data_IF_765607022146
#
_entry.id   IF_765607022146
#
_cell.length_a   1.000
_cell.length_b   1.000
_cell.length_c   1.000
_cell.angle_alpha   90.00
_cell.angle_beta   90.00
_cell.angle_gamma   90.00
#
_symmetry.space_group_name_H-M   'P 1'
#
loop_
_entity.id
_entity.type
_entity.pdbx_description
1 polymer ?
#
# COMPACT_ATOMS: atom_id res chain seq x y z
N UNK A 1 -54.69 -30.54 -6.09
CA UNK A 1 -54.25 -30.44 -5.16
C UNK A 1 -52.84 -30.12 -5.02
N UNK A 2 -52.11 -30.65 -6.29
CA UNK A 2 -50.88 -30.57 -6.89
C UNK A 2 -50.07 -29.11 -6.97
N UNK A 3 -50.56 -28.17 -7.53
CA UNK A 3 -50.34 -27.06 -8.47
C UNK A 3 -50.45 -26.11 -7.06
N UNK A 4 -50.97 -26.08 -5.75
CA UNK A 4 -51.23 -25.56 -4.70
C UNK A 4 -49.89 -25.82 -3.55
N UNK A 5 -49.47 -27.27 -3.47
CA UNK A 5 -48.36 -27.56 -3.33
C UNK A 5 -47.01 -27.41 -3.58
N UNK A 6 -47.03 -27.25 -4.74
CA UNK A 6 -45.96 -26.28 -5.48
C UNK A 6 -46.11 -25.00 -5.71
N UNK A 7 -46.83 -24.32 -5.09
CA UNK A 7 -46.84 -22.36 -5.21
C UNK A 7 -46.66 -22.04 -3.92
N UNK A 8 -46.80 -23.06 -2.66
CA UNK A 8 -46.80 -22.95 -1.54
C UNK A 8 -44.69 -23.56 -1.00
N UNK A 9 -44.05 -24.52 -1.73
CA UNK A 9 -43.09 -24.95 -2.08
C UNK A 9 -42.03 -23.70 -2.56
N UNK A 10 -42.27 -22.94 -3.91
CA UNK A 10 -41.90 -21.85 -4.63
C UNK A 10 -41.64 -20.90 -3.72
N UNK A 11 -42.59 -20.24 -2.43
CA UNK A 11 -42.88 -19.38 -1.86
C UNK A 11 -41.64 -19.82 -0.56
N UNK A 12 -41.94 -20.99 -0.45
CA UNK A 12 -40.54 -21.23 0.99
C UNK A 12 -39.28 -21.34 0.54
N UNK A 13 -39.02 -21.69 -0.97
CA UNK A 13 -37.25 -21.31 -1.72
C UNK A 13 -37.26 -20.44 -1.51
N UNK A 14 -38.26 -19.61 -1.97
CA UNK A 14 -38.14 -17.85 -2.28
C UNK A 14 -37.53 -17.25 -1.03
N UNK A 15 -38.32 -17.23 0.19
CA UNK A 15 -37.91 -17.21 1.61
C UNK A 15 -36.50 -17.37 2.13
N UNK A 16 -36.11 -18.23 1.54
CA UNK A 16 -35.37 -19.09 1.60
C UNK A 16 -33.66 -18.49 1.10
N UNK A 17 -33.76 -18.22 -0.30
CA UNK A 17 -33.32 -17.27 -0.34
C UNK A 17 -33.02 -15.89 -0.43
N UNK A 18 -33.91 -15.73 0.10
CA UNK A 18 -33.89 -14.56 1.15
C UNK A 18 -33.41 -14.15 2.15
N UNK A 19 -33.48 -14.84 3.28
CA UNK A 19 -32.61 -15.28 4.13
C UNK A 19 -31.00 -15.60 3.61
N UNK A 20 -30.75 -16.32 3.11
CA UNK A 20 -29.32 -16.51 2.80
C UNK A 20 -28.69 -15.37 2.13
N UNK A 21 -29.47 -14.25 1.52
CA UNK A 21 -28.82 -13.61 1.16
C UNK A 21 -28.48 -12.17 2.39
N UNK A 22 -29.43 -12.40 3.18
CA UNK A 22 -29.40 -11.46 4.19
C UNK A 22 -27.96 -11.97 5.27
N UNK A 23 -27.94 -12.87 5.49
CA UNK A 23 -27.17 -13.71 6.04
C UNK A 23 -25.29 -13.37 5.06
N UNK A 24 -25.21 -13.68 4.05
CA UNK A 24 -24.70 -13.11 3.50
C UNK A 24 -24.09 -11.54 3.15
N UNK A 25 -25.27 -11.07 3.26
CA UNK A 25 -24.96 -9.14 3.28
C UNK A 25 -24.37 -9.03 5.01
N UNK A 26 -24.89 -9.38 5.79
CA UNK A 26 -24.64 -9.17 7.50
C UNK A 26 -23.33 -9.47 7.71
N UNK A 27 -22.80 -10.85 6.55
CA UNK A 27 -21.36 -11.40 6.77
C UNK A 27 -20.28 -10.58 6.51
N UNK A 28 -20.48 -10.18 5.09
CA UNK A 28 -19.65 -9.20 3.96
C UNK A 28 -19.86 -8.04 4.86
N UNK A 29 -20.95 -7.16 5.67
CA UNK A 29 -20.77 -6.25 6.58
C UNK A 29 -19.82 -6.43 7.55
N UNK A 30 -19.79 -7.12 8.46
CA UNK A 30 -19.29 -7.39 9.45
C UNK A 30 -17.17 -7.69 9.32
N UNK A 31 -17.25 -8.48 8.24
CA UNK A 31 -16.37 -8.42 7.35
C UNK A 31 -15.53 -7.31 7.20
N UNK A 32 -16.17 -6.48 6.49
CA UNK A 32 -15.60 -4.63 5.75
C UNK A 32 -15.72 -4.35 6.98
N UNK A 33 -17.02 -3.83 8.23
CA UNK A 33 -16.23 -3.53 9.76
C UNK A 33 -14.83 -3.91 10.45
N UNK A 34 -14.41 -4.73 10.30
CA UNK A 34 -13.29 -5.29 10.50
C UNK A 34 -12.11 -4.92 9.80
N UNK A 35 -12.23 -5.27 8.55
CA UNK A 35 -11.13 -4.35 8.14
C UNK A 35 -10.62 -3.47 7.87
N UNK A 36 -11.60 -2.54 8.03
CA UNK A 36 -11.69 -0.94 8.10
C UNK A 36 -10.94 -0.84 9.87
N UNK A 37 -11.10 -1.30 10.82
CA UNK A 37 -10.52 -1.07 12.19
C UNK A 37 -8.67 -1.51 11.60
N UNK A 38 -8.94 -2.88 10.82
CA UNK A 38 -7.20 -3.31 11.06
C UNK A 38 -6.88 -2.37 9.99
N UNK A 39 -7.46 -1.55 8.99
CA UNK A 39 -6.69 -0.93 8.48
C UNK A 39 -6.56 0.63 9.46
N UNK A 40 -6.97 0.83 10.20
CA UNK A 40 -6.70 2.46 10.91
C UNK A 40 -5.64 1.85 11.83
N UNK A 41 -5.80 0.61 12.40
CA UNK A 41 -4.49 0.06 13.36
C UNK A 41 -3.20 -0.01 12.29
N UNK A 42 -3.38 -0.46 11.19
CA UNK A 42 -2.15 -0.68 10.54
C UNK A 42 -1.88 0.62 9.96
N UNK A 43 -2.54 1.65 9.68
CA UNK A 43 -1.70 3.20 9.83
C UNK A 43 -1.34 3.51 10.89
N UNK A 44 -2.21 3.23 11.66
CA UNK A 44 -1.31 3.89 13.06
C UNK A 44 0.23 3.24 13.47
N UNK A 45 -0.07 2.08 13.24
CA UNK A 45 1.30 1.54 13.58
C UNK A 45 2.28 1.46 12.60
N UNK A 46 2.21 1.99 11.25
CA UNK A 46 3.07 1.99 10.22
C UNK A 46 3.43 3.66 10.38
N UNK A 47 2.69 4.56 10.92
CA UNK A 47 3.35 5.82 11.21
C UNK A 47 4.36 6.16 12.35
N UNK A 48 3.79 5.19 13.74
CA UNK A 48 4.96 4.82 14.60
C UNK A 48 6.20 4.49 14.45
N UNK A 49 6.03 3.06 13.76
CA UNK A 49 7.12 2.54 12.92
C UNK A 49 8.00 3.64 12.14
N UNK A 50 7.51 4.08 11.09
CA UNK A 50 8.39 5.70 10.84
C UNK A 50 8.65 6.30 11.58
N UNK A 51 8.00 7.38 12.40
CA UNK A 51 8.72 7.71 13.99
C UNK A 51 10.49 7.07 14.33
N UNK A 52 9.95 5.83 14.71
CA UNK A 52 11.11 5.16 15.64
C UNK A 52 12.09 5.29 14.45
N UNK A 53 11.76 5.17 13.26
CA UNK A 53 13.05 4.60 12.26
C UNK A 53 14.03 6.45 11.91
N UNK A 54 12.77 7.64 12.47
CA UNK A 54 13.27 8.91 11.89
C UNK A 54 14.44 8.59 13.64
N UNK A 55 13.71 8.58 14.46
CA UNK A 55 14.42 8.65 15.72
C UNK A 55 15.85 8.02 15.68
N UNK A 56 15.58 6.44 15.45
CA UNK A 56 16.91 5.77 15.36
C UNK A 56 18.13 6.20 14.35
N UNK A 57 17.88 6.83 13.69
CA UNK A 57 18.90 7.30 12.60
C UNK A 57 19.24 9.09 12.67
N UNK A 58 18.39 9.64 13.46
CA UNK A 58 18.84 10.88 13.88
C UNK A 58 19.77 10.68 14.88
N UNK A 59 19.92 9.30 16.01
CA UNK A 59 20.63 8.99 16.70
C UNK A 59 21.81 9.08 16.18
N UNK A 60 21.85 7.96 15.13
CA UNK A 60 23.33 7.22 14.23
C UNK A 60 23.64 8.55 13.87
N UNK A 61 23.29 9.35 13.47
CA UNK A 61 23.77 10.62 13.05
C UNK A 61 24.72 11.93 13.83
N UNK A 62 23.84 11.89 15.17
CA UNK A 62 24.16 12.49 16.40
C UNK A 62 25.73 11.69 16.99
N UNK A 63 25.62 10.23 17.46
CA UNK A 63 26.54 9.80 17.61
C UNK A 63 27.34 9.91 16.39
N UNK A 64 27.67 9.36 15.45
CA UNK A 64 28.40 10.02 14.27
C UNK A 64 29.89 11.44 14.40
N UNK A 65 28.50 12.22 14.68
CA UNK A 65 28.90 13.80 14.99
C UNK A 65 29.71 13.93 15.89
N UNK A 66 28.71 13.35 17.17
CA UNK A 66 30.00 13.34 18.36
C UNK A 66 30.97 12.65 18.36
N UNK A 67 31.19 11.38 18.18
CA UNK A 67 32.66 10.72 17.34
C UNK A 67 33.27 11.21 17.00
N UNK A 68 32.94 11.74 15.76
CA UNK A 68 33.59 13.03 14.56
C UNK A 68 34.52 13.95 15.65
N UNK A 69 33.29 14.53 16.56
CA UNK A 69 33.88 16.05 17.57
C UNK A 69 35.28 14.98 18.23
N UNK A 70 34.80 13.88 19.28
CA UNK A 70 36.41 13.42 20.38
C UNK A 70 37.26 13.10 19.49
N UNK A 71 36.79 12.54 18.34
CA UNK A 71 38.47 11.78 17.39
C UNK A 71 39.14 13.32 16.61
N UNK A 72 38.54 14.50 16.79
CA UNK A 72 39.10 16.07 15.99
C UNK A 72 40.14 16.35 17.71
N UNK A 73 39.21 16.15 18.65
CA UNK A 73 40.07 16.64 20.22
C UNK A 73 40.75 16.00 20.46
N UNK A 74 40.96 14.54 19.76
CA UNK A 74 41.81 13.48 19.81
C UNK A 74 43.14 13.62 19.24
N UNK A 75 42.71 14.17 17.74
CA UNK A 75 43.76 14.25 16.77
C UNK A 75 44.20 15.55 16.81
N UNK A 76 44.00 16.72 17.18
CA UNK A 76 44.21 17.57 17.51
C UNK A 76 45.40 17.92 19.07
N UNK A 77 44.80 17.16 19.89
CA UNK A 77 45.65 16.91 21.00
C UNK A 77 47.57 16.30 20.41
N UNK A 78 47.30 15.23 19.84
CA UNK A 78 48.47 14.57 19.21
C UNK A 78 49.07 15.32 17.93
N UNK A 79 48.60 16.52 17.47
CA UNK A 79 49.18 17.63 16.86
C UNK A 79 50.00 17.84 17.14
N UNK A 80 49.63 18.86 18.57
CA UNK A 80 50.31 19.32 19.73
C UNK A 80 51.58 18.56 20.15
N UNK A 81 50.68 17.51 20.84
CA UNK A 81 52.15 16.73 21.64
C UNK A 81 52.96 16.56 20.48
N UNK A 82 52.88 16.11 19.30
CA UNK A 82 53.60 15.70 18.00
C UNK A 82 54.93 16.77 17.55
N UNK A 83 53.71 18.19 17.46
CA UNK A 83 54.70 19.56 17.67
C UNK A 83 55.84 19.79 18.26
N UNK A 84 55.40 19.65 19.81
CA UNK A 84 56.26 19.82 20.64
C UNK A 84 57.36 19.11 21.25
N UNK A 85 57.17 17.42 20.73
CA UNK A 85 57.97 16.24 20.33
C UNK A 85 58.82 16.42 19.37
N UNK A 86 58.43 16.78 18.13
CA UNK A 86 59.39 17.28 17.01
C UNK A 86 60.44 18.10 17.06
N UNK A 87 59.90 19.60 17.24
CA UNK A 87 60.38 20.54 18.11
C UNK A 87 61.71 20.44 18.82
N UNK A 88 61.84 19.75 20.07
CA UNK A 88 62.41 19.17 21.02
C UNK A 88 63.40 17.92 20.43
N UNK A 89 62.79 17.36 18.96
CA UNK A 89 63.73 16.28 19.28
C UNK A 89 64.70 16.93 17.92
N UNK A 90 63.94 17.88 16.93
CA UNK A 90 65.40 18.35 15.72
C UNK A 90 66.34 19.53 16.57
N UNK A 91 65.40 20.09 17.91
CA UNK A 91 66.53 20.99 18.55
C UNK A 91 68.25 20.23 18.61
N UNK A 92 67.32 18.92 19.52
CA UNK A 92 68.41 18.09 20.35
C UNK A 92 69.01 17.04 19.12
N UNK A 93 68.95 17.45 17.89
CA UNK A 93 69.74 17.18 16.83
C UNK A 93 70.75 18.25 16.01
N UNK A 94 70.37 19.61 16.47
CA UNK A 94 71.25 20.72 16.44
C UNK A 94 70.63 20.89 14.62
N UNK A 95 69.43 20.17 14.38
CA UNK A 95 68.82 20.19 12.66
C UNK A 95 67.44 22.14 12.63
N UNK A 96 68.34 23.12 12.49
CA UNK A 96 67.42 24.14 12.76
C UNK A 96 66.93 24.47 11.01
N UNK A 97 65.62 25.12 11.18
CA UNK A 97 65.43 26.04 9.91
C UNK A 97 64.10 25.18 9.26
N UNK A 98 64.96 24.69 8.07
CA UNK A 98 64.30 24.56 6.60
C UNK A 98 63.64 22.94 7.13
N UNK A 99 64.28 22.13 7.84
CA UNK A 99 64.32 21.09 7.76
C UNK A 99 62.77 20.85 9.13
N UNK A 100 63.17 21.61 9.60
CA UNK A 100 62.07 21.99 10.99
C UNK A 100 60.69 22.30 10.24
N UNK A 101 60.75 22.84 9.59
CA UNK A 101 59.39 23.53 8.45
C UNK A 101 58.54 22.76 7.60
N UNK A 102 59.66 22.14 6.81
CA UNK A 102 59.04 20.42 6.01
C UNK A 102 58.61 19.60 7.48
N UNK A 103 58.96 19.24 8.72
CA UNK A 103 58.38 17.45 9.27
C UNK A 103 57.05 18.75 9.79
N UNK A 104 56.81 20.22 10.02
CA UNK A 104 55.45 20.51 10.22
C UNK A 104 54.32 20.72 9.48
N UNK A 105 55.22 21.03 8.10
CA UNK A 105 54.43 21.36 7.48
C UNK A 105 53.38 19.93 6.70
N UNK A 106 54.14 19.06 7.08
CA UNK A 106 54.01 17.07 6.55
C UNK A 106 52.90 17.11 7.60
N UNK A 107 53.05 17.17 9.07
CA UNK A 107 52.28 16.86 10.46
C UNK A 107 50.81 17.81 9.90
N UNK A 108 51.18 19.42 9.36
CA UNK A 108 49.65 19.69 9.06
C UNK A 108 48.72 19.52 8.17
N UNK A 109 49.69 18.72 7.08
CA UNK A 109 48.97 18.24 6.18
C UNK A 109 48.06 16.95 6.10
N UNK A 110 49.15 15.98 7.14
CA UNK A 110 48.23 14.92 7.57
C UNK A 110 46.79 15.32 8.58
N UNK A 111 46.87 16.20 9.12
CA UNK A 111 45.60 16.71 10.17
C UNK A 111 44.52 17.00 8.80
N UNK A 112 45.25 17.90 8.08
CA UNK A 112 44.22 18.70 7.21
C UNK A 112 43.64 17.43 5.96
N UNK A 113 44.35 15.97 5.86
CA UNK A 113 43.92 14.66 5.21
C UNK A 113 42.78 14.55 6.18
N UNK A 114 43.15 14.46 7.79
CA UNK A 114 42.11 13.20 8.27
C UNK A 114 41.00 14.72 8.79
N UNK A 115 40.97 15.86 8.49
CA UNK A 115 39.98 16.75 8.57
C UNK A 115 38.79 16.49 7.21
N UNK A 116 39.48 16.14 6.03
CA UNK A 116 38.69 16.42 4.90
C UNK A 116 38.11 14.79 4.72
N UNK A 117 38.72 13.75 5.24
CA UNK A 117 38.25 12.47 5.43
C UNK A 117 36.82 12.27 6.52
N UNK A 118 36.88 12.62 7.77
CA UNK A 118 35.94 13.20 8.67
C UNK A 118 34.63 14.01 7.93
N UNK A 119 35.03 15.00 7.32
CA UNK A 119 34.44 16.08 6.36
C UNK A 119 33.13 14.96 5.68
N UNK A 120 33.93 14.01 4.67
CA UNK A 120 33.40 13.46 4.20
C UNK A 120 32.84 12.32 4.49
N UNK A 121 33.05 11.82 5.64
CA UNK A 121 32.15 10.47 6.48
C UNK A 121 31.10 11.25 6.73
N UNK A 122 31.13 12.44 7.24
CA UNK A 122 29.82 13.25 7.77
C UNK A 122 28.76 13.48 6.82
N UNK A 123 29.32 13.96 5.37
CA UNK A 123 28.70 14.01 4.46
C UNK A 123 27.72 12.80 3.74
N UNK A 124 28.62 11.54 3.75
CA UNK A 124 28.05 10.08 3.26
C UNK A 124 26.52 9.93 4.63
N UNK A 125 27.28 9.92 5.91
CA UNK A 125 26.43 9.36 6.64
C UNK A 125 25.27 10.21 6.64
N UNK A 126 25.16 11.68 5.91
CA UNK A 126 24.04 13.02 5.94
C UNK A 126 23.43 11.94 4.46
N UNK A 127 24.11 11.56 3.30
CA UNK A 127 23.14 11.28 2.49
C UNK A 127 22.42 9.56 2.95
N UNK A 128 23.33 8.89 3.51
CA UNK A 128 22.81 7.61 4.06
C UNK A 128 21.29 7.65 4.82
N UNK A 129 21.23 8.71 5.70
CA UNK A 129 20.64 9.61 6.74
C UNK A 129 19.15 9.44 5.76
N UNK A 130 19.47 10.32 4.46
CA UNK A 130 18.16 10.38 3.59
C UNK A 130 17.56 9.47 2.95
N UNK A 131 18.71 8.42 2.39
CA UNK A 131 18.08 7.85 1.89
C UNK A 131 17.46 6.69 2.67
N UNK A 132 17.58 6.63 4.07
CA UNK A 132 16.65 5.53 4.96
C UNK A 132 15.69 6.16 5.10
N UNK A 133 15.44 7.33 5.02
CA UNK A 133 14.08 8.29 5.58
C UNK A 133 13.40 7.95 4.29
N UNK A 134 13.60 8.24 3.21
CA UNK A 134 13.04 8.22 1.88
C UNK A 134 12.47 6.43 1.88
N UNK A 135 13.34 5.52 2.11
CA UNK A 135 13.03 4.19 2.25
C UNK A 135 11.77 3.90 2.95
N UNK A 136 12.03 4.26 4.41
CA UNK A 136 10.88 4.60 5.18
C UNK A 136 9.46 4.84 4.54
N UNK A 137 9.74 6.21 4.41
CA UNK A 137 8.65 6.73 3.09
C UNK A 137 7.85 6.18 2.20
N UNK A 138 9.02 5.49 1.16
CA UNK A 138 7.94 3.88 0.22
C UNK A 138 7.73 3.15 0.70
N UNK A 139 8.16 2.64 1.68
CA UNK A 139 7.40 1.43 2.64
C UNK A 139 6.51 1.94 3.63
N UNK A 140 6.50 3.03 3.84
CA UNK A 140 5.04 3.38 4.47
C UNK A 140 3.90 3.30 3.32
N UNK A 141 4.43 4.02 2.43
CA UNK A 141 3.28 4.01 1.18
C UNK A 141 3.11 2.81 0.84
N UNK A 142 3.71 2.04 0.60
CA UNK A 142 3.72 0.91 0.08
C UNK A 142 2.64 -0.06 0.69
N UNK A 143 2.76 0.31 2.15
CA UNK A 143 1.95 -0.52 3.33
C UNK A 143 0.50 0.09 3.32
N UNK A 144 0.80 1.39 3.09
CA UNK A 144 -0.96 1.93 2.95
C UNK A 144 -1.70 1.89 1.92
N UNK A 145 -1.16 2.15 0.38
CA UNK A 145 -1.34 1.52 -0.60
C UNK A 145 -2.22 -0.41 -0.23
N UNK A 146 -1.43 -1.01 -0.23
CA UNK A 146 -1.78 -2.32 0.45
C UNK A 146 -3.12 -2.90 1.32
N UNK A 147 -3.24 -2.21 2.44
CA UNK A 147 -3.87 -1.59 3.39
C UNK A 147 -5.46 -0.85 2.94
N UNK A 148 -5.36 -0.08 2.00
CA UNK A 148 -6.20 0.52 1.39
C UNK A 148 -7.05 -0.03 0.71
N UNK A 149 -6.32 -0.95 -0.30
CA UNK A 149 -6.64 -1.59 -1.15
C UNK A 149 -7.50 -3.11 -0.69
N UNK A 150 -7.89 -2.98 0.37
CA UNK A 150 -8.17 -3.95 1.52
C UNK A 150 -10.29 -3.31 1.68
N UNK A 151 -10.07 -2.40 1.30
CA UNK A 151 -11.12 -1.21 2.10
C UNK A 151 -11.78 -0.68 1.32
N UNK A 152 -11.17 -0.03 -0.53
CA UNK A 152 -11.49 0.69 -0.98
C UNK A 152 -12.87 0.11 -1.90
N UNK A 153 -12.98 -1.00 -1.91
CA UNK A 153 -14.27 -1.56 -2.51
C UNK A 153 -15.41 -1.79 -1.24
N UNK A 154 -16.72 -1.10 -1.14
CA UNK A 154 -17.59 -1.17 -0.13
C UNK A 154 -18.26 -2.11 -0.82
N UNK A 155 -18.98 -2.92 0.18
CA UNK A 155 -19.48 -3.88 -0.28
C UNK A 155 -21.21 -3.69 -0.87
N UNK A 156 -21.29 -3.93 -2.14
CA UNK A 156 -22.54 -3.13 -2.64
C UNK A 156 -23.58 -4.46 -2.49
N UNK A 157 -25.20 -4.59 -2.10
CA UNK A 157 -25.76 -5.45 -1.58
C UNK A 157 -26.10 -6.57 -3.37
N UNK A 158 -26.36 -7.15 -3.21
CA UNK A 158 -26.51 -8.26 -4.19
C UNK A 158 -27.90 -7.65 -5.06
N UNK A 159 -28.45 -8.18 -6.13
CA UNK A 159 -29.66 -7.99 -6.56
C UNK A 159 -30.57 -8.51 -5.98
N UNK A 160 -32.09 -8.63 -5.80
CA UNK A 160 -32.77 -9.21 -5.51
C UNK A 160 -32.93 -10.26 -6.05
N UNK A 161 -33.57 -12.06 -6.08
CA UNK A 161 -33.73 -12.73 -6.53
C UNK A 161 -35.06 -12.55 -7.29
N UNK A 162 -35.44 -12.60 -8.53
CA UNK A 162 -36.57 -12.27 -9.32
C UNK A 162 -37.90 -13.27 -8.18
N UNK A 163 -39.07 -12.71 -8.21
CA UNK A 163 -40.02 -13.11 -7.57
C UNK A 163 -40.95 -14.22 -8.23
N UNK A 164 -40.93 -15.58 -7.40
CA UNK A 164 -41.68 -16.78 -8.11
C UNK A 164 -42.95 -16.33 -9.05
N UNK A 165 -43.00 -16.26 -10.25
CA UNK A 165 -44.13 -16.60 -10.81
C UNK A 165 -44.90 -17.22 -10.81
N UNK A 166 -46.24 -17.26 -9.88
CA UNK A 166 -46.97 -18.29 -8.77
C UNK A 166 -48.02 -18.77 -10.27
N UNK A 167 -47.82 -20.32 -10.58
CA UNK A 167 -48.95 -20.62 -11.33
C UNK A 167 -50.05 -20.97 -11.19
N UNK A 168 -51.24 -20.57 -11.65
CA UNK A 168 -52.79 -20.16 -11.81
C UNK A 168 -53.14 -21.73 -11.64
N UNK A 169 -53.40 -21.55 -10.49
CA UNK A 169 -53.99 -22.98 -10.00
C UNK A 169 -55.61 -23.33 -10.71
N UNK A 170 -56.08 -22.56 -11.17
CA UNK A 170 -57.27 -22.80 -11.87
C UNK A 170 -56.69 -23.00 -13.09
N UNK A 171 -55.67 -22.65 -13.82
CA UNK A 171 -55.76 -23.11 -15.45
C UNK A 171 -54.74 -24.32 -15.10
N UNK A 172 -54.17 -24.91 -14.55
CA UNK A 172 -53.28 -26.53 -14.48
C UNK A 172 -54.44 -27.11 -14.24
N UNK A 173 -55.12 -27.01 -12.97
CA UNK A 173 -56.99 -27.75 -12.97
C UNK A 173 -57.94 -27.62 -14.42
N UNK A 174 -57.86 -26.95 -14.09
CA UNK A 174 -58.75 -26.74 -16.00
C UNK A 174 -57.97 -27.37 -17.17
N UNK A 175 -56.65 -27.34 -17.04
CA UNK A 175 -56.15 -28.16 -18.14
C UNK A 175 -55.93 -29.78 -18.02
N UNK A 176 -55.66 -29.92 -16.70
CA UNK A 176 -55.95 -31.50 -16.23
C UNK A 176 -57.24 -32.14 -16.50
N UNK A 177 -58.29 -31.40 -16.00
CA UNK A 177 -59.89 -31.75 -16.44
C UNK A 177 -59.91 -31.79 -17.64
N UNK A 178 -59.80 -31.04 -18.52
CA UNK A 178 -59.77 -30.93 -20.06
C UNK A 178 -58.77 -32.14 -20.57
N UNK A 179 -57.72 -32.23 -19.98
CA UNK A 179 -56.89 -33.71 -20.04
C UNK A 179 -57.64 -34.97 -20.44
N UNK A 180 -58.42 -35.03 -18.38
CA UNK A 180 -59.55 -36.20 -18.08
C UNK A 180 -60.12 -36.26 -19.04
N UNK A 181 -61.25 -34.79 -19.70
CA UNK A 181 -62.15 -35.32 -20.44
C UNK A 181 -62.01 -35.56 -21.75
N UNK A 182 -60.46 -35.35 -22.17
CA UNK A 182 -60.32 -35.82 -23.52
C UNK A 182 -59.58 -37.63 -23.22
N UNK A 183 -59.47 -37.72 -22.71
CA UNK A 183 -59.07 -38.73 -22.61
C UNK A 183 -60.24 -39.58 -21.79
N UNK A 184 -61.28 -39.31 -21.56
CA UNK A 184 -62.96 -39.95 -21.51
C UNK A 184 -63.20 -40.64 -22.54
N UNK A 185 -62.61 -39.62 -24.22
CA UNK A 185 -63.18 -39.79 -25.63
C UNK A 185 -62.29 -40.45 -25.97
N UNK A 186 -60.62 -41.08 -26.04
CA UNK A 186 -59.63 -41.03 -26.13
C UNK A 186 -59.83 -42.96 -25.88
N UNK A 187 -60.79 -43.69 -25.58
CA UNK A 187 -60.95 -45.27 -25.68
C UNK A 187 -61.39 -45.54 -26.65
N UNK A 188 -60.17 -45.49 -27.48
CA UNK A 188 -60.11 -46.81 -29.00
C UNK A 188 -58.91 -47.06 -29.04
N UNK A 189 -58.17 -47.87 -29.17
CA UNK A 189 -56.93 -48.51 -29.58
C UNK A 189 -56.68 -48.49 -31.00
N UNK A 190 -56.65 -47.41 -31.65
CA UNK A 190 -56.21 -47.13 -33.26
C UNK A 190 -54.60 -47.85 -33.30
N UNK A 191 -54.44 -49.61 -34.02
CA UNK A 191 -53.83 -49.61 -33.82
C UNK A 191 -52.76 -49.71 -35.35
N UNK A 192 -52.63 -48.45 -35.71
CA UNK A 192 -51.89 -47.87 -36.49
C UNK A 192 -50.02 -47.83 -36.49
N UNK A 193 -49.45 -48.55 -36.87
CA UNK A 193 -47.82 -48.56 -36.93
C UNK A 193 -47.56 -47.74 -38.18
N UNK A 194 -46.82 -46.40 -37.80
CA UNK A 194 -46.32 -45.44 -38.92
C UNK A 194 -45.31 -44.83 -38.41
N UNK A 195 -44.06 -45.64 -38.65
CA UNK A 195 -42.86 -45.49 -39.25
C UNK A 195 -41.98 -44.74 -39.59
N UNK A 196 -42.03 -43.22 -39.10
CA UNK A 196 -41.71 -42.54 -40.42
C UNK A 196 -40.41 -41.49 -39.03
N UNK A 197 -39.48 -41.94 -39.70
CA UNK A 197 -37.77 -41.35 -39.12
C UNK A 197 -38.05 -39.65 -39.41
N UNK A 198 -37.70 -39.04 -38.90
CA UNK A 198 -36.78 -37.80 -38.73
C UNK A 198 -36.04 -37.62 -37.71
N UNK A 199 -34.64 -37.74 -37.81
CA UNK A 199 -33.87 -36.68 -37.14
C UNK A 199 -33.48 -35.86 -37.28
N UNK A 200 -34.11 -35.07 -36.55
CA UNK A 200 -33.54 -34.01 -36.35
C UNK A 200 -32.53 -33.32 -35.00
N UNK A 201 -31.24 -33.58 -35.89
CA UNK A 201 -30.18 -33.50 -35.88
C UNK A 201 -29.73 -31.96 -35.43
N UNK A 202 -30.29 -31.22 -34.33
CA UNK A 202 -29.30 -29.90 -33.90
C UNK A 202 -27.56 -30.10 -34.00
N UNK A 203 -27.18 -30.53 -34.05
CA UNK A 203 -25.82 -30.21 -34.03
C UNK A 203 -25.21 -28.80 -34.35
N UNK A 204 -25.07 -28.11 -33.17
CA UNK A 204 -24.64 -26.53 -33.24
C UNK A 204 -22.98 -27.07 -33.78
N UNK A 205 -22.80 -27.07 -34.86
CA UNK A 205 -21.54 -26.74 -35.82
C UNK A 205 -20.70 -25.97 -34.89
N UNK A 206 -19.21 -26.01 -34.39
CA UNK A 206 -18.39 -24.63 -33.93
C UNK A 206 -17.90 -24.68 -35.55
N UNK A 207 -18.02 -23.58 -36.02
CA UNK A 207 -17.35 -23.64 -37.45
C UNK A 207 -16.67 -21.90 -36.75
N UNK A 208 -14.98 -22.17 -36.84
CA UNK A 208 -14.28 -20.98 -36.76
C UNK A 208 -14.49 -19.81 -37.91
N UNK A 209 -13.80 -18.97 -37.20
CA UNK A 209 -13.86 -17.57 -37.56
C UNK A 209 -14.07 -15.57 -36.87
N UNK A 210 -12.51 -15.47 -36.64
CA UNK A 210 -12.20 -14.49 -36.15
C UNK A 210 -12.49 -13.88 -35.24
N UNK A 211 -11.02 -13.48 -34.21
CA UNK A 211 -11.04 -12.68 -32.95
C UNK A 211 -10.67 -12.65 -32.17
N UNK A 212 -9.38 -12.89 -32.08
CA UNK A 212 -7.76 -12.89 -31.51
C UNK A 212 -8.25 -11.41 -30.24
N UNK A 213 -9.31 -11.03 -29.77
CA UNK A 213 -8.63 -9.45 -28.93
C UNK A 213 -8.19 -9.97 -27.74
N UNK A 214 -6.60 -10.46 -27.73
CA UNK A 214 -5.43 -9.97 -26.77
C UNK A 214 -5.97 -8.66 -26.22
N UNK A 215 -6.22 -8.29 -24.93
CA UNK A 215 -6.29 -7.61 -23.95
C UNK A 215 -5.01 -7.13 -24.15
N UNK A 216 -4.40 -6.84 -24.70
CA UNK A 216 -2.80 -6.17 -24.07
C UNK A 216 -3.30 -5.08 -23.59
N UNK A 217 -2.93 -4.55 -21.99
CA UNK A 217 -3.19 -3.62 -21.20
C UNK A 217 -1.80 -3.39 -21.21
N UNK A 218 -1.13 -2.90 -22.48
CA UNK A 218 0.24 -2.13 -22.23
C UNK A 218 0.26 -0.68 -23.13
N UNK A 219 -0.82 0.03 -22.04
CA UNK A 219 -0.37 1.65 -21.57
C UNK A 219 0.92 1.93 -21.07
N UNK A 220 1.74 2.06 -21.36
CA UNK A 220 2.33 3.20 -21.49
C UNK A 220 1.74 4.77 -21.30
N UNK A 221 2.20 4.26 -19.73
CA UNK A 221 2.39 5.90 -19.08
C UNK A 221 4.31 6.42 -19.02
N UNK A 222 4.26 6.79 -20.13
CA UNK A 222 4.94 7.78 -20.24
C UNK A 222 4.97 8.85 -19.12
N UNK A 223 5.74 9.16 -18.52
CA UNK A 223 5.74 10.19 -17.62
C UNK A 223 6.72 10.55 -16.38
N UNK A 224 7.60 11.04 -16.76
CA UNK A 224 8.42 12.11 -16.38
C UNK A 224 9.55 11.09 -15.17
N UNK A 225 10.33 11.12 -15.38
CA UNK A 225 11.05 10.97 -14.12
C UNK A 225 11.94 12.34 -13.88
N UNK A 226 11.67 12.92 -12.35
CA UNK A 226 12.50 13.91 -12.21
C UNK A 226 14.11 13.88 -12.40
N UNK A 227 14.35 14.51 -13.46
CA UNK A 227 16.11 14.54 -13.61
C UNK A 227 16.72 14.98 -12.33
N UNK A 228 17.63 13.89 -11.77
CA UNK A 228 18.90 13.77 -10.83
C UNK A 228 19.87 15.29 -11.40
N UNK A 229 19.52 16.40 -11.33
CA UNK A 229 19.86 17.71 -11.23
C UNK A 229 21.75 17.55 -10.54
N UNK A 230 22.64 17.24 -11.19
CA UNK A 230 23.81 17.03 -10.60
C UNK A 230 24.36 18.76 -10.64
N UNK A 231 23.66 19.23 -9.54
CA UNK A 231 23.92 21.00 -9.12
C UNK A 231 25.57 20.73 -8.38
N UNK A 232 26.42 21.38 -9.25
CA UNK A 232 27.47 21.65 -8.68
C UNK A 232 28.46 21.92 -7.34
N UNK A 233 29.12 21.13 -6.77
CA UNK A 233 30.43 21.87 -5.75
C UNK A 233 30.79 23.11 -6.06
N UNK A 234 29.98 23.69 -5.72
CA UNK A 234 30.72 25.12 -4.92
C UNK A 234 31.47 25.39 -3.98
N UNK A 235 32.45 25.39 -3.65
CA UNK A 235 33.33 25.30 -2.58
C UNK A 235 33.03 26.96 -1.93
N UNK A 236 32.49 27.33 -0.87
CA UNK A 236 32.15 28.02 -0.19
C UNK A 236 32.11 27.92 1.56
N UNK A 237 33.25 27.78 1.89
CA UNK A 237 33.97 28.00 3.54
C UNK A 237 32.98 29.48 3.84
N UNK A 238 31.64 29.04 4.49
CA UNK A 238 30.89 30.14 4.87
C UNK A 238 30.04 29.68 6.05
N UNK A 239 30.31 29.67 7.69
CA UNK A 239 29.49 29.70 8.53
C UNK A 239 27.81 30.11 8.20
N UNK A 240 26.81 28.94 8.29
CA UNK A 240 25.71 29.90 9.03
C UNK A 240 24.87 28.52 9.47
N UNK A 241 24.76 28.49 10.67
CA UNK A 241 23.59 27.57 10.78
C UNK A 241 22.13 27.75 11.12
N UNK A 242 21.94 27.55 10.51
CA UNK A 242 20.10 26.95 9.70
C UNK A 242 19.78 26.01 10.57
N UNK A 243 19.13 26.33 11.55
CA UNK A 243 18.39 24.74 11.95
C UNK A 243 17.51 24.70 11.78
N UNK A 244 16.53 25.30 10.88
CA UNK A 244 15.18 24.91 10.20
C UNK A 244 15.50 23.28 9.26
N UNK A 245 15.67 22.58 9.95
CA UNK A 245 15.45 21.01 9.00
C UNK A 245 13.97 21.59 9.17
N UNK A 246 13.20 21.54 8.01
CA UNK A 246 12.14 21.28 7.92
C UNK A 246 11.98 20.27 8.04
N UNK A 247 11.03 19.62 8.98
CA UNK A 247 10.18 18.28 8.59
C UNK A 247 9.20 18.59 7.76
N UNK A 248 9.15 17.51 6.54
CA UNK A 248 7.59 17.93 5.94
C UNK A 248 6.48 17.14 6.64
N UNK A 249 6.10 17.98 7.49
CA UNK A 249 4.53 17.92 7.73
C UNK A 249 3.84 17.76 6.86
N UNK A 250 2.96 16.82 6.79
CA UNK A 250 2.51 16.27 6.20
C UNK A 250 1.14 16.72 6.77
N UNK A 251 0.61 17.86 6.37
CA UNK A 251 -0.28 18.66 6.77
C UNK A 251 -1.61 17.86 5.89
N UNK A 252 -2.47 17.58 6.81
CA UNK A 252 -3.18 16.61 6.58
C UNK A 252 -4.31 17.60 6.81
N UNK A 253 -4.67 18.11 5.63
CA UNK A 253 -5.92 19.08 5.79
C UNK A 253 -6.99 19.01 6.78
N UNK A 254 -7.19 20.44 7.51
CA UNK A 254 -8.72 20.43 8.37
C UNK A 254 -9.93 20.07 7.37
N UNK A 255 -10.05 19.13 8.12
CA UNK A 255 -11.82 18.79 8.10
C UNK A 255 -12.67 19.25 9.27
N UNK A 256 -12.69 20.49 8.67
CA UNK A 256 -13.47 21.51 9.71
C UNK A 256 -14.55 20.86 10.00
N UNK A 257 -14.47 19.62 11.36
CA UNK A 257 -15.99 19.59 11.67
C UNK A 257 -16.76 20.84 12.76
N UNK A 258 -17.37 21.44 11.76
CA UNK A 258 -18.37 22.36 12.37
C UNK A 258 -19.46 20.95 13.14
N UNK A 259 -19.27 21.37 14.35
CA UNK A 259 -20.46 20.26 15.18
C UNK A 259 -20.69 21.20 16.65
N UNK A 260 -21.22 22.42 16.68
CA UNK A 260 -21.48 22.84 18.44
C UNK A 260 -22.34 22.10 18.96
N UNK A 261 -21.91 21.37 19.96
CA UNK A 261 -22.81 21.31 20.97
C UNK A 261 -22.32 21.84 22.25
N UNK A 262 -23.30 22.92 22.93
CA UNK A 262 -23.09 23.88 24.02
C UNK A 262 -23.55 23.35 25.16
N UNK A 263 -23.45 22.46 25.78
CA UNK A 263 -24.23 22.09 26.99
C UNK A 263 -24.05 22.47 28.46
N UNK A 264 -24.86 23.87 28.32
CA UNK A 264 -24.78 24.19 29.83
C UNK A 264 -25.65 23.38 30.72
N UNK A 265 -24.96 23.01 31.64
CA UNK A 265 -25.79 22.44 32.58
C UNK A 265 -25.30 23.06 34.17
N UNK A 266 -26.53 24.18 34.40
CA UNK A 266 -26.27 24.80 35.69
C UNK A 266 -27.13 23.41 36.32
N UNK A 267 -26.40 23.03 37.85
CA UNK A 267 -27.36 22.97 39.40
C UNK A 267 -26.13 23.24 40.07
#
# INVERSE_FOLDING_TARGET
MEASRANKEAQRNYNYKLKVRERKWMQRRTTYASKKVQFEQEVDMANMAAQRAYTRTQIQLNNARSMAILQNQEDFKKMLDSEGAIEAKMLSRGLTGKSLARALVMNKGAFGMSQAMRARGLAQASYMYKETVQDVNRNLKGQLNKSFGKVAIQPVADLAPPAPVKRNVGMTLALGMAKAIGAGIEGMPDNSGGNYGSSIDTSFTNNAGFGTSSISNSQAFGGSAPSMGYGGYSSGFGGSYDSSLGTPSLSWGNMQSSGAYSFANSY
#
